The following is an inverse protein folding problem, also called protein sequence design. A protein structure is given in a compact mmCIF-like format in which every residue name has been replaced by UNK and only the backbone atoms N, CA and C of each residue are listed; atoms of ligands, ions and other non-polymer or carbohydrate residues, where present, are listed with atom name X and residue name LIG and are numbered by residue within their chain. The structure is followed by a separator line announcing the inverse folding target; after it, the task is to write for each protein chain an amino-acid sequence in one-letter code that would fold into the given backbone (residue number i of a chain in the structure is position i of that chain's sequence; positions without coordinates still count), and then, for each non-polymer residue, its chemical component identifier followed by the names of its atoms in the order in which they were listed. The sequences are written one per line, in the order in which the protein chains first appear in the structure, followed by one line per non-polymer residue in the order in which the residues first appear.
data_IF_296295660295
#
_entry.id   IF_296295660295
#
_cell.length_a   1.000
_cell.length_b   1.000
_cell.length_c   1.000
_cell.angle_alpha   90.00
_cell.angle_beta   90.00
_cell.angle_gamma   90.00
#
_symmetry.space_group_name_H-M   'P 1'
#
loop_
_entity.id
_entity.type
_entity.pdbx_description
1 polymer ?
#
# COMPACT_ATOMS: atom_id res chain seq x y z
N UNK A 1 -19.05 44.23 4.17
CA UNK A 1 -18.43 43.68 5.17
C UNK A 1 -19.01 42.03 4.61
N UNK A 2 -20.25 41.63 4.09
CA UNK A 2 -20.13 40.37 3.39
C UNK A 2 -19.01 39.51 2.67
N UNK A 3 -18.17 39.91 1.54
CA UNK A 3 -17.32 39.22 1.18
C UNK A 3 -16.01 39.21 1.83
N UNK A 4 -15.63 39.77 3.24
CA UNK A 4 -14.49 39.20 4.23
C UNK A 4 -15.00 38.08 4.61
N UNK A 5 -16.33 37.97 5.16
CA UNK A 5 -16.90 36.04 5.38
C UNK A 5 -16.58 34.86 4.62
N UNK A 6 -16.67 35.31 3.61
CA UNK A 6 -16.66 33.95 2.56
C UNK A 6 -14.90 33.69 2.22
N UNK A 7 -14.38 34.84 2.45
CA UNK A 7 -12.77 34.74 2.09
C UNK A 7 -12.15 33.69 3.29
N UNK A 8 -13.05 34.19 4.50
CA UNK A 8 -12.08 32.98 6.27
C UNK A 8 -12.76 31.75 5.72
N UNK A 9 -13.63 31.68 4.97
CA UNK A 9 -14.32 29.93 5.59
C UNK A 9 -13.50 28.87 4.59
N UNK A 10 -12.64 29.73 3.59
CA UNK A 10 -12.35 28.88 2.68
C UNK A 10 -10.77 28.66 2.59
N UNK A 11 -10.14 29.19 3.75
CA UNK A 11 -8.86 28.93 4.34
C UNK A 11 -9.11 27.98 5.41
N UNK A 12 -9.87 27.20 5.84
CA UNK A 12 -10.28 26.13 6.78
C UNK A 12 -10.10 24.83 6.49
N UNK A 13 -10.25 24.61 5.86
CA UNK A 13 -10.29 23.37 4.69
C UNK A 13 -9.28 22.89 3.85
N UNK A 14 -8.16 23.32 3.89
CA UNK A 14 -6.83 22.32 3.83
C UNK A 14 -6.56 21.57 5.26
N UNK A 15 -7.65 20.66 4.96
CA UNK A 15 -6.95 19.15 5.84
C UNK A 15 -5.91 19.02 5.60
N UNK A 16 -4.38 19.36 5.63
CA UNK A 16 -3.25 19.34 5.22
C UNK A 16 -3.31 17.64 5.56
N UNK A 17 -3.38 16.53 4.28
CA UNK A 17 -2.95 15.31 4.92
C UNK A 17 -1.46 14.97 4.48
N UNK A 18 -1.31 15.33 5.70
CA UNK A 18 0.38 15.05 6.57
C UNK A 18 0.62 13.74 6.15
N UNK A 19 1.00 13.27 4.69
CA UNK A 19 1.44 12.29 4.67
C UNK A 19 2.88 11.85 5.53
N UNK A 20 2.78 10.65 6.69
CA UNK A 20 4.09 10.64 7.48
C UNK A 20 4.65 9.64 6.52
N UNK A 21 5.90 9.73 7.06
CA UNK A 21 7.29 8.66 6.50
C UNK A 21 6.90 7.27 7.37
N UNK A 22 6.87 6.17 7.23
CA UNK A 22 6.82 4.74 7.42
C UNK A 22 8.27 4.20 7.47
N UNK A 23 8.79 3.65 7.74
CA UNK A 23 10.04 2.95 7.89
C UNK A 23 9.97 1.86 8.14
N UNK A 24 10.44 0.64 7.96
CA UNK A 24 10.09 -1.04 8.37
C UNK A 24 11.56 -1.52 8.14
N UNK A 25 11.67 -2.37 8.91
CA UNK A 25 13.00 -3.86 8.50
C UNK A 25 14.27 -2.60 8.65
N UNK A 26 14.45 -1.86 9.86
CA UNK A 26 15.41 -1.29 10.02
C UNK A 26 15.84 -0.15 9.17
N UNK A 27 14.88 0.01 8.40
CA UNK A 27 14.88 1.20 7.54
C UNK A 27 14.89 1.16 5.67
N UNK A 28 14.96 -0.37 5.82
CA UNK A 28 15.31 -0.92 4.09
C UNK A 28 13.94 -0.41 3.50
N UNK A 29 12.48 -0.41 4.19
CA UNK A 29 11.29 0.25 3.73
C UNK A 29 11.35 1.20 4.11
N UNK A 30 10.92 2.35 2.96
CA UNK A 30 10.27 3.48 3.60
C UNK A 30 9.01 3.89 2.50
N UNK A 31 8.11 4.59 3.27
CA UNK A 31 7.20 5.10 2.08
C UNK A 31 6.39 6.06 2.70
N UNK A 32 5.35 6.92 2.14
CA UNK A 32 4.72 8.01 2.68
C UNK A 32 2.99 7.61 2.86
N UNK A 33 2.46 7.62 3.60
CA UNK A 33 1.03 7.58 4.16
C UNK A 33 0.45 8.24 4.91
N UNK A 34 -1.09 8.21 4.99
CA UNK A 34 -1.56 9.32 6.31
C UNK A 34 -1.09 8.48 7.99
N UNK A 35 -1.68 9.03 8.70
CA UNK A 35 -1.40 8.90 10.15
C UNK A 35 -2.46 7.20 10.76
N UNK A 36 -2.85 6.95 9.63
CA UNK A 36 -4.01 5.95 10.45
C UNK A 36 -3.12 4.73 9.98
N UNK A 37 -2.16 4.90 9.48
CA UNK A 37 -1.90 3.50 8.49
C UNK A 37 -0.36 3.17 10.47
N UNK A 38 -0.62 2.08 10.45
CA UNK A 38 0.65 1.96 11.23
C UNK A 38 1.14 -0.22 11.57
N UNK A 39 2.47 -0.32 11.56
CA UNK A 39 2.80 -1.66 11.13
C UNK A 39 1.51 -2.63 12.45
N UNK A 40 1.50 -3.77 11.54
CA UNK A 40 0.39 -5.08 12.33
C UNK A 40 1.42 -5.79 13.00
N UNK A 41 0.87 -6.24 14.20
CA UNK A 41 1.33 -7.53 14.87
C UNK A 41 1.68 -8.64 14.47
N UNK A 42 2.13 -9.29 14.40
CA UNK A 42 2.47 -10.55 13.89
C UNK A 42 0.88 -11.96 14.01
N UNK A 43 0.76 -11.15 15.01
CA UNK A 43 -0.48 -11.73 15.55
C UNK A 43 -1.80 -11.52 14.29
N UNK A 44 -1.80 -9.89 14.14
CA UNK A 44 -2.72 -9.43 13.15
C UNK A 44 -2.52 -10.14 11.25
N UNK A 45 -1.35 -10.08 11.23
CA UNK A 45 -0.62 -10.57 10.22
C UNK A 45 -1.28 -12.00 9.89
N UNK A 46 -0.76 -13.30 11.24
CA UNK A 46 -1.20 -14.47 10.63
C UNK A 46 -2.88 -14.65 10.89
N UNK A 47 -3.63 -13.73 11.38
CA UNK A 47 -5.40 -13.74 11.19
C UNK A 47 -5.28 -13.58 10.27
N UNK A 48 -5.09 -12.24 9.35
CA UNK A 48 -5.41 -11.27 8.21
C UNK A 48 -4.72 -12.76 7.24
N UNK A 49 -4.09 -13.21 7.08
CA UNK A 49 -3.56 -13.84 5.92
C UNK A 49 -2.60 -15.49 6.52
N UNK A 50 -3.91 -16.40 6.55
CA UNK A 50 -3.40 -17.17 7.13
C UNK A 50 -3.19 -18.37 6.02
N UNK A 51 -2.30 -17.72 5.09
CA UNK A 51 -1.27 -18.64 4.28
C UNK A 51 -0.21 -18.69 4.32
N UNK A 52 0.47 -19.68 3.87
CA UNK A 52 2.52 -20.16 4.00
C UNK A 52 2.83 -18.97 3.09
N UNK A 53 2.22 -17.98 2.53
CA UNK A 53 2.74 -16.65 1.63
C UNK A 53 2.49 -15.63 2.18
N UNK A 54 2.16 -15.12 3.04
CA UNK A 54 1.90 -14.34 3.95
C UNK A 54 2.96 -12.91 3.73
N UNK A 55 2.92 -11.95 3.76
CA UNK A 55 3.47 -10.87 3.96
C UNK A 55 4.15 -10.66 4.96
N UNK A 56 5.99 -10.56 4.99
CA UNK A 56 6.71 -10.44 5.86
C UNK A 56 6.71 -9.44 6.78
N UNK A 57 5.92 -8.00 6.14
CA UNK A 57 5.71 -6.70 6.85
C UNK A 57 4.69 -6.41 6.55
N UNK A 58 3.15 -5.78 7.17
CA UNK A 58 2.30 -5.46 6.71
C UNK A 58 2.00 -4.01 7.41
N UNK A 59 1.82 -2.87 7.08
CA UNK A 59 0.64 -1.87 7.55
C UNK A 59 -0.55 -1.67 7.24
N UNK A 60 -1.16 -1.27 8.10
CA UNK A 60 -3.18 -0.86 8.27
C UNK A 60 -3.53 -0.03 9.19
N UNK A 61 -4.23 0.54 8.45
CA UNK A 61 -5.32 1.00 9.73
C UNK A 61 -5.66 0.12 10.71
N UNK A 62 -6.27 0.28 11.86
CA UNK A 62 -6.67 0.40 13.23
C UNK A 62 -7.91 -0.68 12.75
N UNK A 63 -8.84 -0.38 11.60
CA UNK A 63 -9.66 -1.56 11.33
C UNK A 63 -9.38 -2.86 11.15
N UNK A 64 -8.23 -2.63 10.38
CA UNK A 64 -7.55 -3.98 9.20
C UNK A 64 -8.00 -4.06 8.04
N UNK A 65 -9.20 -2.89 7.81
CA UNK A 65 -10.01 -3.56 6.08
C UNK A 65 -8.64 -2.73 5.30
N UNK A 66 -7.93 -1.65 5.67
CA UNK A 66 -7.19 -1.06 4.74
C UNK A 66 -6.11 -1.58 4.97
N UNK A 67 -4.72 -2.53 4.44
CA UNK A 67 -3.43 -2.48 4.38
C UNK A 67 -2.86 -2.50 3.46
N UNK A 68 -1.25 -2.20 3.41
CA UNK A 68 -0.47 -2.65 2.46
C UNK A 68 0.72 -3.63 2.87
N UNK A 69 0.87 -4.80 1.99
CA UNK A 69 1.58 -6.02 2.44
C UNK A 69 3.13 -5.55 1.86
N UNK A 70 4.33 -6.16 2.70
CA UNK A 70 5.34 -6.19 1.76
C UNK A 70 6.17 -7.03 2.18
N UNK A 71 6.74 -7.32 1.40
CA UNK A 71 8.11 -8.80 1.52
C UNK A 71 9.14 -8.04 0.36
N UNK A 72 10.77 -8.72 1.21
CA UNK A 72 12.04 -8.26 0.55
C UNK A 72 12.50 -9.45 -0.03
N UNK A 73 12.34 -9.92 -1.31
CA UNK A 73 12.70 -11.34 -2.10
C UNK A 73 14.10 -10.99 -1.85
N UNK A 74 15.13 -12.50 -1.85
CA UNK A 74 16.10 -12.60 -2.07
C UNK A 74 16.52 -12.33 -3.87
N UNK A 75 15.43 -13.13 -4.31
CA UNK A 75 15.68 -12.85 -6.33
C UNK A 75 15.62 -11.74 -6.82
N UNK A 76 16.65 -11.33 -7.62
CA UNK A 76 16.91 -9.97 -8.28
C UNK A 76 16.19 -10.47 -9.39
N UNK A 77 15.27 -9.33 -9.96
CA UNK A 77 14.40 -9.39 -10.99
C UNK A 77 15.53 -8.42 -11.97
N UNK A 78 16.35 -9.10 -12.89
CA UNK A 78 17.14 -8.01 -14.00
C UNK A 78 16.02 -6.79 -14.47
N UNK A 79 16.61 -6.22 -14.92
CA UNK A 79 15.69 -4.71 -15.40
C UNK A 79 14.75 -5.68 -17.23
N UNK A 80 16.15 -6.16 -17.81
CA UNK A 80 15.94 -6.35 -19.27
C UNK A 80 14.24 -7.40 -19.02
N UNK A 81 14.34 -8.18 -17.57
CA UNK A 81 13.45 -9.24 -18.08
C UNK A 81 12.03 -8.64 -16.66
N UNK A 82 11.96 -6.99 -16.52
CA UNK A 82 10.51 -6.92 -15.92
C UNK A 82 9.43 -7.17 -16.76
N UNK A 83 9.28 -6.67 -17.71
CA UNK A 83 7.92 -6.88 -18.32
C UNK A 83 7.52 -8.70 -18.35
N UNK A 84 8.86 -9.32 -18.73
CA UNK A 84 8.34 -11.05 -19.09
C UNK A 84 8.16 -11.56 -17.48
N UNK A 85 8.28 -11.06 -16.39
CA UNK A 85 7.93 -11.22 -15.07
C UNK A 85 6.34 -10.77 -14.86
N UNK A 86 6.25 -9.19 -14.99
CA UNK A 86 5.00 -8.42 -15.35
C UNK A 86 3.66 -9.91 -15.96
N UNK A 87 4.00 -9.99 -16.81
CA UNK A 87 2.95 -10.63 -17.86
C UNK A 87 3.22 -12.10 -17.46
N UNK A 88 4.19 -12.64 -16.90
CA UNK A 88 3.74 -13.88 -16.45
C UNK A 88 3.13 -14.23 -14.90
N UNK A 89 3.21 -13.11 -13.77
CA UNK A 89 2.42 -12.69 -12.92
C UNK A 89 1.02 -11.98 -13.27
N UNK A 90 0.68 -11.67 -14.29
CA UNK A 90 -0.92 -11.16 -14.93
C UNK A 90 -1.33 -12.52 -15.02
N UNK A 91 -0.75 -13.19 -16.16
CA UNK A 91 -1.26 -14.61 -16.44
C UNK A 91 -1.88 -15.39 -15.22
N UNK A 92 -0.79 -15.13 -14.08
CA UNK A 92 -1.26 -16.06 -13.26
C UNK A 92 -2.39 -15.57 -12.38
N UNK A 93 -2.64 -14.30 -12.21
CA UNK A 93 -3.39 -13.41 -11.31
C UNK A 93 -5.16 -13.89 -12.42
N UNK A 94 -5.18 -13.64 -13.28
CA UNK A 94 -6.29 -14.20 -14.83
C UNK A 94 -6.61 -15.36 -14.49
N UNK A 95 -5.98 -16.40 -14.04
CA UNK A 95 -6.31 -17.65 -13.86
C UNK A 95 -6.74 -18.08 -12.66
N UNK A 96 -6.34 -17.64 -11.36
CA UNK A 96 -6.48 -17.52 -9.91
C UNK A 96 -7.67 -16.95 -9.34
N UNK A 97 -7.85 -15.27 -9.72
CA UNK A 97 -8.61 -14.24 -9.11
C UNK A 97 -9.80 -14.41 -10.15
N UNK A 98 -11.53 -14.63 -10.25
CA UNK A 98 -12.35 -15.07 -10.95
C UNK A 98 -12.54 -13.76 -10.82
N UNK A 99 -12.88 -12.88 -11.97
CA UNK A 99 -13.07 -11.65 -12.32
C UNK A 99 -12.21 -10.50 -12.23
N UNK A 100 -11.40 -10.75 -12.20
CA UNK A 100 -10.06 -9.69 -11.94
C UNK A 100 -10.25 -8.68 -13.04
N UNK A 101 -10.34 -7.36 -12.69
CA UNK A 101 -9.82 -6.20 -14.01
C UNK A 101 -8.82 -5.18 -13.78
N UNK A 102 -7.70 -5.45 -14.56
CA UNK A 102 -6.90 -4.42 -13.79
C UNK A 102 -7.18 -2.50 -14.54
N UNK A 103 -6.78 -2.18 -13.55
CA UNK A 103 -6.80 -0.50 -13.82
C UNK A 103 -5.54 0.14 -13.93
N UNK A 104 -4.73 -0.74 -14.23
CA UNK A 104 -2.95 -0.46 -14.73
C UNK A 104 -2.26 -1.79 -14.63
N UNK A 105 -1.57 -2.09 -15.43
CA UNK A 105 -1.16 -3.07 -15.63
C UNK A 105 0.54 -3.08 -17.13
N UNK A 106 0.85 -2.05 -16.87
CA UNK A 106 2.16 -1.77 -17.90
C UNK A 106 3.51 -1.10 -16.81
N UNK A 107 4.19 -1.09 -17.39
CA UNK A 107 5.51 -1.09 -16.45
C UNK A 107 6.01 0.83 -16.96
#
# INVERSE_FOLDING_TARGET
MKKILITATLLIFTIQLSAKTHTLDDGKISFEANDEFQAFSQEIIDKKYPSKRAPKFVIGTKSTKTSIGFDIKNNIIDEANLDDFRKGMSESFDKIIPGIVWIKNEL
#
